data_IF_813756975132
#
_entry.id   IF_813756975132
#
_cell.length_a   1.000
_cell.length_b   1.000
_cell.length_c   1.000
_cell.angle_alpha   90.00
_cell.angle_beta   90.00
_cell.angle_gamma   90.00
#
_symmetry.space_group_name_H-M   'P 1'
#
loop_
_entity.id
_entity.type
_entity.pdbx_description
1 polymer ?
#
# COMPACT_ATOMS: atom_id res chain seq x y z
N UNK A 1 3.56 -6.07 5.20
CA UNK A 1 5.02 -6.60 4.93
C UNK A 1 6.08 -5.69 4.89
N UNK A 2 6.51 -5.57 5.86
CA UNK A 2 7.76 -4.53 5.66
C UNK A 2 8.79 -6.33 5.99
N UNK A 3 9.10 -6.38 4.70
CA UNK A 3 9.99 -7.64 3.92
C UNK A 3 11.07 -6.84 5.33
N UNK A 4 11.13 -7.84 6.19
CA UNK A 4 12.24 -7.74 7.35
C UNK A 4 13.73 -8.06 6.85
N UNK A 5 14.88 -7.33 6.88
CA UNK A 5 16.19 -7.64 6.21
C UNK A 5 16.87 -8.94 7.38
N UNK A 6 16.10 -9.33 7.74
CA UNK A 6 16.57 -10.80 8.89
C UNK A 6 16.74 -11.84 7.47
N UNK A 7 18.00 -11.81 7.03
CA UNK A 7 18.57 -12.71 6.22
C UNK A 7 18.97 -12.41 4.91
N UNK A 8 18.81 -10.73 4.42
CA UNK A 8 19.32 -10.10 3.39
C UNK A 8 20.87 -9.39 3.66
N UNK A 9 21.91 -10.20 3.09
CA UNK A 9 22.99 -9.53 3.27
C UNK A 9 23.30 -8.45 3.13
N UNK A 10 22.70 -7.70 2.46
CA UNK A 10 23.43 -6.33 1.50
C UNK A 10 21.86 -5.96 0.26
N UNK A 11 21.54 -4.65 0.57
CA UNK A 11 20.39 -3.95 -0.61
C UNK A 11 20.50 -4.72 -1.53
N UNK A 12 21.37 -5.28 -2.47
CA UNK A 12 20.96 -5.99 -3.62
C UNK A 12 20.18 -7.45 -3.39
N UNK A 13 20.58 -7.79 -2.62
CA UNK A 13 19.73 -9.37 -2.13
C UNK A 13 18.59 -8.76 -1.93
N UNK A 14 18.24 -7.64 -1.84
CA UNK A 14 16.64 -7.25 -0.97
C UNK A 14 15.57 -7.17 -1.94
N UNK A 15 16.48 -6.36 -2.92
CA UNK A 15 16.42 -5.78 -4.46
C UNK A 15 15.46 -6.90 -5.32
N UNK A 16 16.38 -8.53 -5.16
CA UNK A 16 16.25 -8.88 -6.06
C UNK A 16 15.55 -10.21 -5.70
N UNK A 17 15.45 -10.28 -4.39
CA UNK A 17 14.57 -11.16 -3.69
C UNK A 17 12.81 -10.48 -3.77
N UNK A 18 12.67 -9.63 -3.72
CA UNK A 18 11.42 -8.27 -4.41
C UNK A 18 11.20 -8.76 -5.45
N UNK A 19 12.19 -8.77 -6.58
CA UNK A 19 12.23 -9.08 -7.99
C UNK A 19 11.64 -10.73 -8.41
N UNK A 20 12.51 -11.39 -7.83
CA UNK A 20 11.83 -12.81 -7.52
C UNK A 20 10.19 -12.67 -7.24
N UNK A 21 9.81 -12.64 -6.21
CA UNK A 21 8.62 -12.27 -5.51
C UNK A 21 7.61 -12.45 -6.42
N UNK A 22 8.14 -10.94 -7.46
CA UNK A 22 6.62 -10.63 -8.46
C UNK A 22 7.42 -11.72 -9.69
N UNK A 23 8.86 -12.23 -9.63
CA UNK A 23 8.39 -12.89 -11.46
C UNK A 23 7.90 -14.73 -11.06
N UNK A 24 7.84 -14.99 -9.47
CA UNK A 24 7.17 -16.03 -8.90
C UNK A 24 5.69 -15.92 -8.82
N UNK A 25 5.40 -15.06 -8.73
CA UNK A 25 3.64 -14.46 -8.19
C UNK A 25 3.56 -14.38 -6.47
N UNK A 26 4.33 -14.80 -5.99
CA UNK A 26 4.19 -15.06 -4.45
C UNK A 26 3.68 -13.16 -3.93
N UNK A 27 3.84 -12.32 -4.63
CA UNK A 27 3.36 -11.01 -4.77
C UNK A 27 3.01 -10.45 -5.75
N UNK A 28 2.26 -9.66 -5.92
CA UNK A 28 1.53 -8.71 -6.57
C UNK A 28 1.01 -7.46 -6.98
N UNK A 29 1.08 -6.37 -8.01
CA UNK A 29 0.57 -5.31 -7.75
C UNK A 29 -1.33 -5.20 -8.17
N UNK A 30 -1.87 -4.25 -7.37
CA UNK A 30 -3.04 -4.02 -8.43
C UNK A 30 -4.11 -2.73 -7.22
N UNK A 31 -4.87 -2.60 -7.67
CA UNK A 31 -5.82 -1.71 -6.74
C UNK A 31 -7.16 -1.97 -5.81
N UNK A 32 -6.59 -2.96 -4.67
CA UNK A 32 -7.44 -3.20 -3.98
C UNK A 32 -8.94 -2.29 -3.36
N UNK A 33 -7.94 -1.38 -2.77
CA UNK A 33 -8.39 -0.32 -2.23
C UNK A 33 -8.10 1.15 -2.05
N UNK A 34 -8.76 2.00 -1.51
CA UNK A 34 -8.59 3.04 -1.77
C UNK A 34 -8.14 4.36 -3.20
N UNK A 35 -8.39 3.45 -4.30
CA UNK A 35 -8.16 3.76 -5.98
C UNK A 35 -6.75 4.27 -5.89
N UNK A 36 -5.77 3.76 -4.85
CA UNK A 36 -4.38 3.66 -5.21
C UNK A 36 -3.95 1.93 -5.29
N UNK A 37 -2.25 2.06 -5.94
CA UNK A 37 -1.32 0.47 -6.05
C UNK A 37 -1.18 0.24 -4.69
N UNK A 38 -1.29 -0.82 -4.50
CA UNK A 38 -0.53 -1.67 -3.43
C UNK A 38 0.17 -2.89 -3.68
N UNK A 39 0.75 -3.23 -3.24
CA UNK A 39 2.01 -4.64 -3.25
C UNK A 39 1.29 -5.71 -2.26
N UNK A 40 0.40 -6.81 -2.29
CA UNK A 40 -0.06 -7.56 -1.66
C UNK A 40 0.52 -9.05 -2.10
N UNK A 41 0.23 -10.34 -0.91
CA UNK A 41 0.52 -11.65 -1.52
C UNK A 41 -0.98 -11.71 -2.34
N UNK A 42 -0.29 -12.50 -3.70
CA UNK A 42 -1.14 -13.05 -4.83
C UNK A 42 -2.60 -14.01 -3.92
N UNK A 43 -2.53 -14.36 -3.07
CA UNK A 43 -3.51 -15.17 -2.05
C UNK A 43 -4.60 -13.99 -1.72
N UNK A 44 -3.96 -12.51 -1.33
CA UNK A 44 -4.96 -11.39 -0.76
C UNK A 44 -5.70 -10.55 -1.51
N UNK A 45 -4.92 -10.55 -2.90
CA UNK A 45 -5.32 -9.44 -4.05
C UNK A 45 -6.62 -9.53 -4.59
N UNK A 46 -7.33 -10.50 -4.28
CA UNK A 46 -8.57 -10.96 -5.11
C UNK A 46 -9.68 -10.75 -4.52
N UNK A 47 -9.44 -11.36 -2.88
CA UNK A 47 -10.43 -11.27 -2.09
C UNK A 47 -10.93 -9.67 -1.35
N UNK A 48 -9.68 -9.15 -1.15
CA UNK A 48 -9.95 -7.63 -0.90
C UNK A 48 -10.16 -6.21 -1.88
N UNK A 49 -9.86 -6.58 -3.26
CA UNK A 49 -9.94 -6.06 -4.51
C UNK A 49 -12.07 -6.02 -3.97
N UNK A 50 -12.57 -7.55 -4.17
CA UNK A 50 -13.80 -8.02 -4.16
C UNK A 50 -14.67 -7.19 -3.12
N UNK A 51 -13.77 -6.89 -1.89
CA UNK A 51 -14.38 -6.57 -0.19
C UNK A 51 -14.36 -5.09 -0.38
N UNK A 52 -13.47 -4.08 -0.84
CA UNK A 52 -13.00 -3.05 -0.45
C UNK A 52 -12.91 -1.84 -1.76
N UNK A 53 -12.65 -2.75 -3.08
CA UNK A 53 -12.76 -1.81 -4.23
C UNK A 53 -14.00 -1.69 -5.29
N UNK A 54 -15.31 -1.57 -4.47
CA UNK A 54 -16.32 -1.96 -5.39
C UNK A 54 -17.12 0.11 -5.27
N UNK A 55 -16.26 0.92 -4.57
CA UNK A 55 -16.89 2.24 -4.69
C UNK A 55 -15.58 2.85 -6.00
N UNK A 56 -14.27 2.50 -5.61
CA UNK A 56 -13.22 2.83 -6.43
C UNK A 56 -14.20 2.25 -8.01
N UNK A 57 -14.40 1.16 -8.65
CA UNK A 57 -14.82 1.04 -9.76
C UNK A 57 -15.77 1.39 -9.87
N UNK A 58 -17.17 1.60 -9.61
CA UNK A 58 -17.99 2.89 -9.90
C UNK A 58 -17.65 3.98 -10.07
N UNK A 59 -16.74 4.90 -9.21
CA UNK A 59 -15.90 5.81 -9.63
C UNK A 59 -15.18 5.81 -11.10
N UNK A 60 -14.68 4.61 -11.49
CA UNK A 60 -13.74 4.92 -12.67
C UNK A 60 -14.80 5.04 -13.72
N UNK A 61 -16.27 4.30 -13.62
CA UNK A 61 -17.58 4.04 -14.58
C UNK A 61 -17.87 5.57 -14.66
N UNK A 62 -18.48 6.19 -13.78
CA UNK A 62 -18.82 7.24 -13.72
C UNK A 62 -17.74 8.51 -14.60
N UNK A 63 -16.55 8.54 -14.45
CA UNK A 63 -15.42 9.02 -14.87
C UNK A 63 -14.85 8.68 -16.51
N UNK A 64 -15.84 7.65 -16.78
CA UNK A 64 -15.58 7.09 -18.29
C UNK A 64 -15.64 8.28 -19.58
N UNK A 65 -17.09 8.36 -18.79
CA UNK A 65 -17.77 9.59 -20.17
C UNK A 65 -16.74 11.03 -20.69
N UNK A 66 -16.19 11.08 -19.62
CA UNK A 66 -15.29 12.49 -19.35
C UNK A 66 -14.01 12.35 -20.55
N UNK A 67 -13.80 11.23 -20.35
CA UNK A 67 -12.51 10.64 -21.56
C UNK A 67 -13.22 10.10 -22.78
N UNK A 68 -14.55 10.66 -23.01
CA UNK A 68 -14.62 9.87 -24.44
C UNK A 68 -14.65 8.08 -24.42
N UNK A 69 -14.73 7.55 -23.56
CA UNK A 69 -14.74 6.35 -23.70
C UNK A 69 -16.20 5.76 -22.83
N UNK A 70 -16.90 4.52 -23.03
CA UNK A 70 -17.99 3.86 -22.34
C UNK A 70 -17.77 2.71 -21.72
N UNK A 71 -18.58 1.78 -21.76
CA UNK A 71 -18.64 0.10 -21.75
C UNK A 71 -18.02 -0.35 -22.40
N UNK A 72 -18.38 0.11 -23.55
CA UNK A 72 -18.14 -1.38 -24.72
C UNK A 72 -16.42 -0.92 -25.18
N UNK A 73 -16.01 0.01 -24.66
CA UNK A 73 -14.69 0.43 -25.05
C UNK A 73 -13.61 0.05 -23.89
N UNK A 74 -14.37 -0.33 -22.37
CA UNK A 74 -13.77 -1.22 -21.51
C UNK A 74 -13.51 -2.93 -21.81
N UNK A 75 -14.95 -3.28 -22.35
CA UNK A 75 -14.97 -4.42 -23.00
C UNK A 75 -14.34 -4.83 -24.06
N UNK A 76 -14.37 -4.09 -25.04
CA UNK A 76 -13.15 -4.45 -26.05
C UNK A 76 -11.55 -4.62 -25.55
N UNK A 77 -11.38 -3.57 -24.66
CA UNK A 77 -9.98 -3.40 -24.16
C UNK A 77 -10.08 -4.62 -23.43
N UNK A 78 -10.71 -5.34 -22.74
CA UNK A 78 -10.26 -6.64 -21.79
C UNK A 78 -10.45 -8.05 -22.81
N UNK A 79 -10.71 -8.10 -24.02
CA UNK A 79 -10.80 -8.77 -24.85
C UNK A 79 -9.34 -8.49 -25.43
N UNK A 80 -8.84 -7.42 -25.65
CA UNK A 80 -7.34 -6.85 -26.33
C UNK A 80 -6.61 -7.70 -25.19
N UNK A 81 -6.72 -7.23 -24.13
CA UNK A 81 -6.14 -7.78 -23.11
C UNK A 81 -5.84 -9.08 -22.90
N UNK A 82 -6.79 -9.51 -23.12
CA UNK A 82 -7.01 -11.34 -22.73
C UNK A 82 -6.46 -11.82 -24.14
N UNK A 83 -6.36 -11.38 -25.36
CA UNK A 83 -5.43 -11.97 -26.54
C UNK A 83 -3.81 -11.59 -26.22
N UNK A 84 -3.37 -10.28 -25.81
CA UNK A 84 -2.14 -10.00 -25.94
C UNK A 84 -1.39 -10.34 -24.95
N UNK A 85 -2.38 -10.60 -23.77
CA UNK A 85 -1.42 -11.30 -22.52
C UNK A 85 -0.88 -12.20 -22.96
N UNK A 86 -1.60 -13.08 -22.75
CA UNK A 86 -1.27 -14.55 -22.95
C UNK A 86 -0.25 -15.30 -21.36
N UNK A 87 0.48 -16.02 -21.82
CA UNK A 87 1.13 -16.67 -20.67
C UNK A 87 2.06 -16.00 -20.02
N UNK A 88 2.81 -14.63 -20.88
CA UNK A 88 4.09 -13.85 -19.92
C UNK A 88 3.48 -12.61 -19.43
N UNK A 89 2.29 -12.42 -19.98
CA UNK A 89 1.57 -10.93 -19.47
C UNK A 89 1.97 -9.91 -20.70
N UNK A 90 1.46 -8.82 -20.84
CA UNK A 90 1.88 -7.53 -21.86
C UNK A 90 2.67 -6.09 -21.06
N UNK A 91 3.17 -5.52 -21.25
CA UNK A 91 3.60 -4.30 -20.95
C UNK A 91 2.38 -3.52 -21.03
N UNK A 92 2.13 -1.90 -20.66
CA UNK A 92 1.14 -0.96 -21.26
C UNK A 92 1.33 -0.61 -22.41
N UNK A 93 2.82 -0.57 -22.68
CA UNK A 93 2.98 0.07 -24.08
C UNK A 93 2.24 -0.84 -25.05
N UNK A 94 2.52 -2.20 -25.26
CA UNK A 94 1.94 -3.49 -26.14
C UNK A 94 0.79 -2.75 -25.92
N UNK A 95 -0.22 -3.12 -24.74
CA UNK A 95 -1.69 -2.70 -24.99
C UNK A 95 -2.19 -1.70 -24.94
N UNK A 96 -1.24 -0.54 -25.37
CA UNK A 96 -2.16 0.71 -26.23
C UNK A 96 -1.82 0.66 -27.46
N UNK A 97 -0.74 0.34 -27.50
CA UNK A 97 -1.16 0.24 -29.22
C UNK A 97 -1.92 -0.66 -30.09
N UNK A 98 -2.40 -1.99 -28.98
CA UNK A 98 -2.90 -2.84 -29.03
C UNK A 98 -4.56 -1.94 -29.32
N UNK A 99 -4.75 -1.15 -28.40
CA UNK A 99 -6.40 -0.71 -28.41
C UNK A 99 -6.11 0.72 -29.45
N UNK A 100 -5.72 1.16 -29.07
CA UNK A 100 -5.28 1.96 -30.72
C UNK A 100 -5.53 1.63 -31.91
N UNK A 101 -4.75 0.16 -32.86
CA UNK A 101 -4.85 -0.68 -33.57
C UNK A 101 -6.18 -0.89 -33.70
N UNK A 102 -7.12 -1.52 -32.24
CA UNK A 102 -8.67 -1.60 -32.57
C UNK A 102 -9.26 -0.71 -32.90
N UNK A 103 -9.03 0.79 -32.87
CA UNK A 103 -9.92 1.54 -32.84
C UNK A 103 -10.10 2.43 -31.93
N UNK A 104 -10.14 2.09 -30.18
CA UNK A 104 -10.48 2.29 -29.17
C UNK A 104 -9.83 4.33 -29.47
N UNK A 105 -10.76 4.72 -28.73
CA UNK A 105 -10.36 6.38 -28.36
C UNK A 105 -8.75 6.20 -27.61
N UNK A 106 -7.86 6.85 -28.06
CA UNK A 106 -6.66 7.00 -27.05
C UNK A 106 -5.91 8.59 -27.13
N UNK A 107 -6.90 9.09 -26.60
CA UNK A 107 -6.81 10.39 -26.06
C UNK A 107 -5.45 10.57 -24.77
N UNK A 108 -5.08 11.64 -23.72
CA UNK A 108 -4.90 11.72 -23.42
C UNK A 108 -5.26 11.09 -21.76
N UNK A 109 -4.38 9.81 -20.72
CA UNK A 109 -4.87 9.23 -20.28
C UNK A 109 -5.92 8.06 -20.55
N UNK A 110 -6.30 7.74 -21.56
CA UNK A 110 -7.62 6.89 -22.03
C UNK A 110 -6.77 5.10 -21.79
N UNK A 111 -5.61 5.04 -22.25
CA UNK A 111 -4.89 3.57 -21.75
C UNK A 111 -5.02 3.57 -20.69
N UNK A 112 -4.06 4.48 -19.61
CA UNK A 112 -4.30 3.64 -17.96
C UNK A 112 -5.69 3.77 -17.46
N UNK A 113 -6.77 4.55 -18.11
CA UNK A 113 -8.59 4.06 -17.62
C UNK A 113 -8.58 3.09 -17.63
N UNK A 114 -8.40 2.61 -18.99
CA UNK A 114 -8.51 1.45 -19.24
C UNK A 114 -8.19 0.39 -18.81
N UNK A 115 -6.84 0.02 -18.54
CA UNK A 115 -6.37 -0.43 -17.64
C UNK A 115 -6.51 -0.88 -15.92
N UNK A 116 -6.60 0.27 -15.65
CA UNK A 116 -6.99 0.59 -13.94
C UNK A 116 -8.36 0.04 -14.06
N UNK A 117 -9.29 0.39 -14.88
CA UNK A 117 -10.64 -0.33 -14.70
C UNK A 117 -10.66 -1.70 -14.47
N UNK A 118 -9.98 -2.29 -15.20
CA UNK A 118 -9.68 -4.04 -15.40
C UNK A 118 -9.00 -4.29 -13.97
N UNK A 119 -8.22 -3.33 -13.92
CA UNK A 119 -7.30 -3.51 -12.45
C UNK A 119 -8.07 -3.42 -11.01
N UNK A 120 -9.37 -2.91 -11.15
CA UNK A 120 -10.52 -2.40 -9.98
C UNK A 120 -11.55 -3.17 -10.26
N UNK A 121 -11.76 -3.65 -11.19
CA UNK A 121 -12.98 -4.94 -11.85
C UNK A 121 -12.11 -6.26 -10.86
N UNK A 122 -10.46 -6.33 -10.61
CA UNK A 122 -9.86 -7.53 -10.43
C UNK A 122 -10.16 -9.03 -11.60
N UNK A 123 -9.73 -8.37 -12.73
CA UNK A 123 -9.96 -9.02 -14.05
C UNK A 123 -8.47 -9.32 -14.50
N UNK A 124 -7.68 -8.10 -14.23
CA UNK A 124 -5.86 -8.17 -14.45
C UNK A 124 -5.26 -7.73 -13.06
N UNK A 125 -4.05 -7.81 -13.28
CA UNK A 125 -3.27 -7.94 -12.10
C UNK A 125 -1.71 -7.18 -12.42
N UNK A 126 -0.88 -6.72 -12.16
CA UNK A 126 0.53 -6.75 -12.31
C UNK A 126 1.47 -7.33 -11.72
N UNK A 127 1.42 -8.29 -12.16
CA UNK A 127 2.79 -9.50 -12.35
C UNK A 127 4.25 -9.32 -12.23
N UNK A 128 4.81 -10.30 -12.97
CA UNK A 128 6.61 -10.27 -13.22
C UNK A 128 6.81 -8.63 -13.45
N UNK A 129 7.95 -8.33 -13.28
CA UNK A 129 8.88 -6.95 -13.48
C UNK A 129 9.21 -7.59 -15.59
N UNK A 130 8.84 -6.20 -15.81
CA UNK A 130 9.53 -6.29 -17.81
C UNK A 130 10.84 -5.71 -17.25
N UNK A 131 11.32 -6.88 -17.98
CA UNK A 131 12.92 -6.91 -17.87
C UNK A 131 13.47 -5.59 -18.97
N UNK A 132 12.65 -5.48 -19.97
CA UNK A 132 12.84 -4.41 -21.26
C UNK A 132 12.47 -3.18 -21.02
N UNK A 133 11.91 -2.50 -19.91
CA UNK A 133 11.79 -1.00 -19.25
C UNK A 133 13.16 -0.73 -18.67
N UNK A 134 13.36 0.66 -19.24
CA UNK A 134 14.09 1.40 -18.28
C UNK A 134 13.95 1.99 -17.10
N UNK A 135 12.61 1.34 -16.95
CA UNK A 135 12.09 1.98 -15.47
C UNK A 135 11.34 0.47 -15.34
N UNK A 136 11.17 0.63 -13.43
CA UNK A 136 10.31 -0.53 -13.06
C UNK A 136 9.01 -0.45 -13.67
N UNK A 137 8.51 -1.40 -14.39
CA UNK A 137 7.39 -1.51 -14.95
C UNK A 137 7.19 -3.49 -14.69
N UNK A 138 5.65 -3.46 -14.48
CA UNK A 138 4.82 -4.61 -13.80
C UNK A 138 4.27 -4.87 -15.59
N UNK A 139 4.40 -6.16 -15.99
CA UNK A 139 3.24 -6.96 -16.80
C UNK A 139 1.82 -6.90 -16.51
N UNK A 140 1.20 -6.57 -17.20
CA UNK A 140 -0.54 -6.59 -17.03
C UNK A 140 -0.86 -8.35 -16.99
N UNK A 141 -1.14 -8.95 -16.54
CA UNK A 141 -1.29 -10.45 -16.23
C UNK A 141 -2.74 -10.65 -16.01
N UNK A 142 -3.66 -11.44 -16.57
CA UNK A 142 -4.58 -11.61 -16.50
C UNK A 142 -5.03 -12.72 -15.00
N UNK A 143 -5.70 -11.94 -14.23
CA UNK A 143 -5.56 -12.33 -13.11
C UNK A 143 -6.33 -13.72 -12.50
N UNK A 144 -7.28 -14.44 -13.27
CA UNK A 144 -7.47 -16.03 -13.29
C UNK A 144 -6.51 -16.90 -13.76
N UNK A 145 -5.17 -16.48 -14.37
CA UNK A 145 -4.22 -17.29 -14.95
C UNK A 145 -2.80 -16.72 -13.81
N UNK A 146 -2.74 -16.01 -13.54
CA UNK A 146 -1.53 -15.51 -12.35
C UNK A 146 -1.93 -15.48 -10.67
N UNK A 147 -3.50 -15.58 -10.38
CA UNK A 147 -3.11 -15.73 -8.99
C UNK A 147 -4.02 -16.88 -8.80
N UNK A 148 -3.31 -17.32 -7.70
CA UNK A 148 -3.74 -19.02 -7.11
C UNK A 148 -5.31 -18.83 -7.15
N UNK A 149 -5.87 -20.10 -7.86
CA UNK A 149 -7.04 -20.30 -7.59
C UNK A 149 -7.73 -20.56 -6.52
N UNK A 150 -8.99 -19.83 -6.33
CA UNK A 150 -10.09 -19.63 -4.98
C UNK A 150 -9.48 -18.68 -4.23
N UNK A 151 -8.54 -17.34 -4.88
CA UNK A 151 -8.30 -16.23 -3.80
C UNK A 151 -9.24 -15.30 -3.69
N UNK A 152 -10.03 -15.77 -4.64
CA UNK A 152 -11.92 -14.87 -4.52
C UNK A 152 -12.81 -14.69 -3.37
N UNK A 153 -13.54 -13.98 -2.79
CA UNK A 153 -14.47 -13.76 -1.72
C UNK A 153 -15.34 -15.11 -1.72
N UNK A 154 -15.68 -15.59 -2.55
CA UNK A 154 -16.22 -17.11 -2.63
C UNK A 154 -15.58 -18.40 -2.53
N UNK A 155 -14.09 -18.40 -2.86
CA UNK A 155 -12.77 -19.27 -2.45
C UNK A 155 -12.38 -19.32 -0.91
N UNK A 156 -12.42 -18.13 -0.94
CA UNK A 156 -11.74 -17.75 0.71
C UNK A 156 -12.70 -18.19 1.85
N UNK A 157 -13.52 -17.22 1.56
CA UNK A 157 -14.62 -17.03 2.49
C UNK A 157 -16.23 -17.83 2.37
N UNK A 158 -16.24 -18.72 1.33
CA UNK A 158 -17.57 -18.81 1.47
C UNK A 158 -18.74 -17.60 0.75
N UNK A 159 -17.67 -16.51 0.03
CA UNK A 159 -18.95 -15.47 -0.14
C UNK A 159 -19.14 -14.41 1.22
N UNK A 160 -18.53 -15.20 2.41
CA UNK A 160 -19.15 -14.27 3.54
C UNK A 160 -17.99 -12.70 3.64
N UNK A 161 -19.10 -11.76 3.17
CA UNK A 161 -18.09 -10.48 3.23
C UNK A 161 -18.20 -10.27 5.34
N UNK A 162 -18.56 -10.64 5.72
CA UNK A 162 -18.52 -10.32 7.54
C UNK A 162 -17.50 -11.22 7.99
N UNK A 163 -17.39 -12.35 7.47
CA UNK A 163 -15.71 -13.06 8.09
C UNK A 163 -14.59 -12.22 7.32
N UNK A 164 -14.94 -11.89 5.84
CA UNK A 164 -13.34 -11.29 5.30
C UNK A 164 -13.34 -10.11 6.11
N UNK A 165 -14.25 -8.99 6.24
CA UNK A 165 -13.78 -7.80 7.22
C UNK A 165 -13.48 -8.24 8.33
N UNK A 166 -13.92 -9.42 9.16
CA UNK A 166 -13.52 -9.35 10.75
C UNK A 166 -11.96 -9.74 10.56
N UNK A 167 -11.31 -10.78 9.17
CA UNK A 167 -10.06 -10.97 8.94
C UNK A 167 -9.33 -10.27 8.64
N UNK A 168 -9.79 -9.49 7.86
CA UNK A 168 -8.94 -7.96 7.77
C UNK A 168 -8.62 -6.81 8.89
N UNK A 169 -9.56 -6.50 9.61
CA UNK A 169 -9.74 -5.46 11.13
C UNK A 169 -8.67 -6.43 11.46
N UNK A 170 -8.95 -7.96 11.65
CA UNK A 170 -7.94 -8.84 12.64
C UNK A 170 -6.57 -8.73 12.45
N UNK A 171 -6.02 -8.50 11.06
CA UNK A 171 -5.14 -8.07 10.06
C UNK A 171 -4.33 -6.77 10.42
N UNK A 172 -5.23 -5.88 10.33
CA UNK A 172 -5.31 -4.12 9.97
C UNK A 172 -4.36 -4.04 12.20
N UNK A 173 -5.72 -4.70 13.10
CA UNK A 173 -5.29 -4.16 14.49
C UNK A 173 -3.83 -4.67 14.88
N UNK A 174 -3.81 -6.09 14.38
CA UNK A 174 -2.44 -6.90 14.68
C UNK A 174 -0.78 -5.79 13.83
N UNK A 175 -1.00 -5.28 12.91
CA UNK A 175 -0.13 -5.16 11.97
C UNK A 175 -0.03 -3.10 13.04
N UNK A 176 -1.10 -2.29 13.12
CA UNK A 176 -1.10 -1.27 13.05
C UNK A 176 -1.52 -0.38 14.83
N UNK A 177 -2.07 -1.58 15.61
CA UNK A 177 -2.09 -1.62 16.98
C UNK A 177 -1.27 -0.82 17.47
N UNK A 178 -1.32 0.22 18.54
CA UNK A 178 -3.13 0.61 19.11
C UNK A 178 -3.78 1.52 17.60
N UNK A 179 -4.87 0.97 17.40
CA UNK A 179 -5.52 1.96 16.39
C UNK A 179 -7.33 1.92 16.81
N UNK A 180 -7.92 3.02 16.22
CA UNK A 180 -8.82 3.15 16.21
C UNK A 180 -9.87 2.59 15.14
N UNK A 181 -11.37 2.09 15.45
CA UNK A 181 -11.82 1.46 14.36
C UNK A 181 -12.27 1.75 13.16
N UNK A 182 -11.91 3.48 13.44
CA UNK A 182 -12.50 4.80 12.18
C UNK A 182 -11.38 4.65 11.52
N UNK A 183 -10.16 4.30 11.95
CA UNK A 183 -8.45 4.39 11.19
C UNK A 183 -8.79 3.08 10.27
N UNK A 184 -9.41 1.94 11.05
CA UNK A 184 -9.39 1.26 9.89
C UNK A 184 -10.67 1.12 8.51
N UNK A 185 -11.73 1.98 9.31
CA UNK A 185 -12.56 2.40 8.02
C UNK A 185 -11.96 3.33 6.81
N UNK A 186 -11.44 4.10 7.87
CA UNK A 186 -10.68 5.44 6.95
C UNK A 186 -9.72 4.68 6.02
N UNK A 187 -8.86 3.73 6.28
CA UNK A 187 -8.07 2.80 5.81
C UNK A 187 -8.39 1.81 4.45
N UNK A 188 -9.76 1.14 4.86
CA UNK A 188 -10.31 -0.30 4.10
C UNK A 188 -11.64 0.96 3.15
N UNK A 189 -11.89 1.71 3.73
CA UNK A 189 -13.42 2.23 2.96
C UNK A 189 -14.32 1.61 3.56
N UNK A 190 -14.87 0.73 4.20
CA UNK A 190 -15.56 -0.23 4.71
C UNK A 190 -16.12 0.93 5.95
N UNK A 191 -17.82 0.36 5.60
CA UNK A 191 -18.75 1.44 6.73
C UNK A 191 -18.50 0.39 7.74
N UNK A 192 -18.30 1.95 8.82
CA UNK A 192 -18.04 1.57 10.20
C UNK A 192 -19.06 0.76 11.16
N UNK A 193 -20.30 0.88 10.69
CA UNK A 193 -21.31 -0.05 11.33
C UNK A 193 -21.36 -1.35 10.86
N UNK A 194 -20.44 -2.08 9.73
CA UNK A 194 -19.89 -2.96 9.60
C UNK A 194 -18.89 -3.53 10.20
N UNK A 195 -17.79 -3.02 10.39
CA UNK A 195 -16.70 -2.89 11.20
C UNK A 195 -16.93 -3.19 12.66
N UNK A 196 -17.95 -2.42 13.16
CA UNK A 196 -18.51 -2.61 14.07
C UNK A 196 -19.22 -3.90 15.03
N UNK A 197 -19.75 -4.28 13.99
CA UNK A 197 -20.27 -5.82 13.98
C UNK A 197 -19.07 -6.83 13.94
N UNK A 198 -18.30 -7.23 12.82
CA UNK A 198 -16.83 -7.66 12.92
C UNK A 198 -16.15 -7.50 13.74
N UNK A 199 -16.00 -6.27 14.72
CA UNK A 199 -14.74 -6.26 15.71
C UNK A 199 -15.69 -7.16 17.15
N UNK A 200 -17.16 -7.12 17.02
CA UNK A 200 -17.58 -8.01 18.21
C UNK A 200 -17.22 -9.24 18.35
N UNK A 201 -16.86 -10.19 17.32
CA UNK A 201 -16.14 -11.11 17.17
C UNK A 201 -14.73 -11.31 17.67
N UNK A 202 -14.23 -10.53 17.31
CA UNK A 202 -12.88 -10.99 17.98
C UNK A 202 -12.36 -9.49 19.25
N UNK A 203 -13.22 -9.27 19.51
CA UNK A 203 -13.22 -7.85 20.45
C UNK A 203 -12.34 -8.65 21.79
N UNK A 204 -12.82 -9.75 22.25
CA UNK A 204 -11.42 -10.34 23.04
C UNK A 204 -10.17 -10.83 23.25
N UNK A 205 -9.54 -10.55 21.98
CA UNK A 205 -8.42 -10.92 21.32
C UNK A 205 -7.31 -9.39 21.86
N UNK A 206 -8.24 -8.28 22.35
CA UNK A 206 -7.79 -7.10 22.34
C UNK A 206 -8.45 -6.32 22.79
N UNK A 207 -7.29 -5.80 23.69
CA UNK A 207 -7.44 -4.50 24.70
C UNK A 207 -7.50 -2.99 24.72
N UNK A 208 -8.45 -2.08 24.97
CA UNK A 208 -8.17 -0.59 25.11
C UNK A 208 -6.46 -0.21 25.65
N UNK A 209 -5.92 0.61 25.03
CA UNK A 209 -4.78 0.84 24.99
C UNK A 209 -5.16 2.34 26.48
N UNK A 210 -5.85 2.63 26.87
CA UNK A 210 -6.30 3.38 27.52
C UNK A 210 -6.03 2.51 29.17
N UNK A 211 -6.50 1.40 29.17
CA UNK A 211 -6.42 -0.07 29.75
C UNK A 211 -5.52 0.01 30.48
N UNK A 212 -4.57 -0.54 29.16
CA UNK A 212 -2.94 -0.85 29.35
C UNK A 212 -2.13 -0.23 29.84
N UNK A 213 -2.46 1.62 29.66
CA UNK A 213 -1.78 2.42 30.10
C UNK A 213 -2.22 2.89 31.76
N UNK A 214 -3.14 2.76 32.15
CA UNK A 214 -4.11 3.29 33.16
C UNK A 214 -4.27 4.60 33.20
N UNK A 215 -4.11 5.29 32.75
CA UNK A 215 -4.39 6.25 32.30
C UNK A 215 -5.43 7.16 30.66
N UNK A 216 -6.39 7.88 30.68
CA UNK A 216 -6.74 8.06 29.25
C UNK A 216 -5.95 8.63 28.23
N UNK A 217 -5.31 7.61 27.06
CA UNK A 217 -4.89 8.12 26.15
C UNK A 217 -5.66 9.11 25.13
N UNK A 218 -4.47 10.05 24.43
CA UNK A 218 -5.14 11.27 23.42
C UNK A 218 -5.77 11.18 22.27
N UNK A 219 -6.92 10.60 22.36
CA UNK A 219 -7.83 10.48 20.86
C UNK A 219 -9.00 11.16 21.51
N UNK A 220 -9.64 11.44 19.66
CA UNK A 220 -10.69 12.07 20.06
C UNK A 220 -11.96 11.26 21.02
N UNK A 221 -12.44 12.13 21.49
CA UNK A 221 -13.94 11.76 22.42
C UNK A 221 -14.31 11.09 21.81
N UNK A 222 -14.59 9.45 22.58
CA UNK A 222 -15.43 8.75 22.07
C UNK A 222 -14.95 7.70 21.40
N UNK A 223 -13.36 7.60 20.52
CA UNK A 223 -12.93 6.85 20.22
C UNK A 223 -12.06 6.17 20.92
N UNK A 224 -12.05 4.80 21.06
CA UNK A 224 -11.01 3.87 21.58
C UNK A 224 -9.78 3.00 20.59
N UNK A 225 -8.54 3.04 21.34
CA UNK A 225 -7.60 2.47 20.40
C UNK A 225 -7.16 1.45 21.04
N UNK A 226 -7.50 0.09 20.32
CA UNK A 226 -7.83 -1.17 20.14
C UNK A 226 -5.90 -1.75 20.07
N UNK A 227 -5.48 -2.60 20.66
CA UNK A 227 -4.01 -3.16 20.80
C UNK A 227 -4.41 -4.44 21.06
N UNK A 228 -3.30 -5.44 20.78
CA UNK A 228 -3.16 -6.90 21.49
C UNK A 228 -2.67 -7.11 22.52
N UNK A 229 -3.18 -7.81 23.47
CA UNK A 229 -3.27 -7.83 25.06
C UNK A 229 -1.30 -8.38 25.00
N UNK A 230 -0.61 -8.28 24.50
CA UNK A 230 0.86 -9.13 24.28
C UNK A 230 1.49 -7.70 23.65
N UNK A 231 0.89 -6.67 23.70
CA UNK A 231 1.60 -5.56 23.09
C UNK A 231 2.90 -4.55 23.78
N UNK A 232 2.51 -4.75 25.73
CA UNK A 232 3.91 -4.39 25.77
C UNK A 232 4.72 -5.33 25.71
N UNK A 233 4.56 -6.67 25.86
CA UNK A 233 5.93 -7.48 26.00
C UNK A 233 6.49 -7.58 24.50
N UNK A 234 5.55 -7.11 23.65
CA UNK A 234 6.44 -7.14 22.24
C UNK A 234 7.06 -5.39 21.97
N UNK A 235 6.65 -4.29 22.36
CA UNK A 235 7.03 -2.93 22.75
C UNK A 235 8.76 -3.42 23.58
N UNK A 236 8.67 -3.82 24.87
CA UNK A 236 9.47 -4.31 25.82
C UNK A 236 10.71 -4.75 24.92
N UNK A 237 10.29 -5.78 24.05
CA UNK A 237 11.23 -6.96 23.41
C UNK A 237 11.66 -5.89 22.32
N UNK A 238 11.49 -4.86 21.94
CA UNK A 238 11.72 -4.39 20.43
C UNK A 238 11.88 -3.27 20.61
N UNK A 239 11.85 -2.34 21.86
CA UNK A 239 11.95 -0.81 21.76
C UNK A 239 13.45 -0.17 21.30
N UNK A 240 14.45 -0.86 21.84
CA UNK A 240 15.70 -0.55 20.84
C UNK A 240 15.91 0.00 19.52
N UNK A 241 14.77 -1.85 18.69
CA UNK A 241 14.94 -1.31 17.71
C UNK A 241 13.92 -0.26 17.30
N UNK A 242 12.88 -0.08 17.74
CA UNK A 242 11.34 1.31 17.40
C UNK A 242 12.26 1.98 17.51
N UNK A 243 13.09 2.38 18.15
CA UNK A 243 13.33 3.43 18.77
C UNK A 243 14.54 4.37 17.55
N UNK A 244 15.49 2.91 16.65
CA UNK A 244 16.10 3.63 15.67
C UNK A 244 15.75 4.04 14.91
N UNK A 245 16.72 5.47 14.34
CA UNK A 245 15.88 6.15 13.26
C UNK A 245 15.59 5.22 12.09
N UNK A 246 14.49 5.64 10.58
CA UNK A 246 14.33 5.25 9.94
C UNK A 246 14.35 6.01 8.65
N UNK A 247 13.98 5.64 7.72
CA UNK A 247 14.18 6.23 6.27
C UNK A 247 12.30 5.78 5.75
N UNK A 248 11.44 6.46 5.88
CA UNK A 248 10.60 6.13 5.31
C UNK A 248 10.36 6.68 3.84
N UNK A 249 9.62 5.25 3.46
CA UNK A 249 9.27 5.75 2.05
C UNK A 249 8.22 6.99 1.97
N UNK A 250 8.10 7.35 0.27
CA UNK A 250 6.77 7.94 0.02
C UNK A 250 5.80 6.83 -0.01
N UNK A 251 4.44 7.56 0.76
CA UNK A 251 3.32 6.35 1.13
C UNK A 251 3.79 5.00 1.98
N UNK A 252 4.52 5.55 2.87
CA UNK A 252 5.00 4.46 4.35
C UNK A 252 3.47 4.12 5.09
N UNK A 253 3.39 3.22 5.19
CA UNK A 253 1.98 2.82 5.88
C UNK A 253 2.07 3.02 7.39
N UNK A 254 3.57 3.36 7.94
CA UNK A 254 3.28 4.03 9.19
C UNK A 254 2.23 5.45 9.13
N UNK A 255 2.85 6.44 8.10
CA UNK A 255 1.87 7.35 8.04
C UNK A 255 0.69 7.07 7.55
N UNK A 256 0.28 6.44 6.30
CA UNK A 256 -0.74 6.05 5.33
C UNK A 256 -1.72 5.16 6.19
N UNK A 257 -1.54 4.37 7.20
CA UNK A 257 -1.95 3.34 7.96
C UNK A 257 -3.34 4.29 8.90
N UNK A 258 -3.60 5.33 8.66
CA UNK A 258 -4.43 5.97 10.03
C UNK A 258 -4.87 6.98 9.18
N UNK A 259 -6.48 7.53 9.78
CA UNK A 259 -6.81 8.49 9.65
C UNK A 259 -6.04 9.80 10.12
N UNK A 260 -6.27 9.51 11.47
CA UNK A 260 -5.35 10.61 12.08
C UNK A 260 -3.71 10.15 12.44
N UNK A 261 -2.74 11.41 12.10
CA UNK A 261 -1.37 11.61 12.00
C UNK A 261 -0.98 12.24 13.33
N UNK A 262 -2.05 13.27 13.48
CA UNK A 262 -0.95 14.32 14.59
C UNK A 262 -0.20 13.39 15.90
N UNK A 263 -0.08 12.35 15.90
CA UNK A 263 0.25 11.52 17.27
C UNK A 263 2.07 11.04 16.66
N UNK A 264 1.95 11.18 14.93
CA UNK A 264 3.52 10.79 14.34
C UNK A 264 3.86 11.79 13.86
N UNK A 265 3.06 12.74 13.09
CA UNK A 265 3.76 13.60 12.45
C UNK A 265 2.95 15.17 13.57
N UNK A 266 4.17 15.94 13.85
CA UNK A 266 4.13 17.21 14.45
C UNK A 266 2.99 18.11 13.93
N UNK A 267 2.28 18.94 14.83
CA UNK A 267 0.93 19.78 13.94
C UNK A 267 1.61 20.89 13.14
N UNK A 268 2.96 21.19 13.36
CA UNK A 268 3.25 22.10 12.94
C UNK A 268 3.85 21.79 11.66
N UNK A 269 4.19 20.79 11.15
CA UNK A 269 4.65 20.35 10.17
C UNK A 269 3.60 19.34 9.10
N UNK A 270 2.57 18.91 9.60
CA UNK A 270 1.35 18.24 8.90
C UNK A 270 0.55 18.48 7.61
N UNK A 271 0.72 19.96 7.24
CA UNK A 271 0.45 20.38 5.90
C UNK A 271 1.68 20.08 5.11
N UNK A 272 2.88 19.84 5.53
CA UNK A 272 4.31 20.19 5.01
C UNK A 272 4.32 18.60 4.68
N UNK A 273 3.56 17.56 5.06
CA UNK A 273 3.60 16.29 4.54
C UNK A 273 3.28 16.06 3.48
N UNK A 274 2.22 16.91 3.10
CA UNK A 274 1.42 16.45 1.66
C UNK A 274 1.49 18.28 1.21
N UNK A 275 2.16 18.53 0.23
CA UNK A 275 2.48 20.00 0.11
C UNK A 275 1.11 20.10 -1.31
N UNK A 276 0.45 21.25 -1.18
CA UNK A 276 -0.51 21.74 -2.13
C UNK A 276 -1.52 20.22 -1.84
N UNK A 277 -1.56 19.80 -0.94
CA UNK A 277 -3.13 18.69 -0.97
C UNK A 277 -3.00 17.68 -1.81
N UNK A 278 -2.16 17.54 -2.69
CA UNK A 278 -2.10 16.52 -3.80
C UNK A 278 -1.77 14.69 -4.07
N UNK A 279 -2.18 14.81 -2.43
CA UNK A 279 -2.16 13.33 -2.32
C UNK A 279 -0.72 12.56 -2.72
N UNK A 280 0.23 13.36 -2.98
CA UNK A 280 1.75 13.47 -2.81
C UNK A 280 2.54 13.41 -1.68
N UNK A 281 3.02 12.45 -0.80
CA UNK A 281 3.68 12.24 0.48
C UNK A 281 4.83 12.45 0.47
N UNK A 282 5.72 13.05 1.35
CA UNK A 282 6.79 13.50 1.63
C UNK A 282 7.65 11.85 1.81
N UNK A 283 9.05 11.63 1.75
CA UNK A 283 9.61 11.13 2.10
C UNK A 283 9.69 11.47 3.89
N UNK A 284 9.89 10.41 4.77
CA UNK A 284 9.80 11.37 6.22
C UNK A 284 11.00 10.33 6.70
N UNK A 285 11.89 10.89 7.97
CA UNK A 285 13.12 10.71 8.87
C UNK A 285 12.17 10.22 9.78
N UNK A 286 12.08 9.19 10.48
CA UNK A 286 10.93 8.29 11.37
C UNK A 286 12.12 8.19 12.70
N UNK A 287 11.66 8.75 14.06
CA UNK A 287 12.76 8.11 15.07
C UNK A 287 12.23 8.27 16.41
N UNK A 288 12.15 7.62 17.61
CA UNK A 288 11.38 7.58 19.06
C UNK A 288 9.96 7.75 18.37
N UNK A 289 9.10 7.19 17.70
CA UNK A 289 8.16 7.69 17.32
C UNK A 289 6.67 8.45 16.53
N UNK A 290 7.90 9.27 16.48
CA UNK A 290 7.66 10.69 15.66
C UNK A 290 8.53 10.83 14.48
N UNK A 291 7.87 11.97 13.32
CA UNK A 291 8.43 11.70 12.50
C UNK A 291 9.62 13.25 12.71
N UNK A 292 10.44 13.48 12.27
CA UNK A 292 11.80 13.99 13.02
C UNK A 292 11.86 15.16 11.92
N UNK A 293 11.64 14.56 10.69
CA UNK A 293 12.00 15.82 9.31
C UNK A 293 11.68 15.00 8.00
N UNK A 294 11.44 15.77 7.00
CA UNK A 294 11.48 15.18 5.71
C UNK A 294 13.18 15.05 4.97
N UNK A 295 13.41 13.59 4.35
CA UNK A 295 14.62 13.27 3.23
C UNK A 295 13.93 13.61 1.81
N UNK A 296 14.88 13.75 1.08
CA UNK A 296 14.98 13.18 -0.43
C UNK A 296 16.70 12.49 -0.77
N UNK A 297 16.90 11.75 -1.78
CA UNK A 297 18.33 11.79 -2.00
C UNK A 297 18.41 12.72 -3.33
N UNK A 298 19.22 13.40 -3.13
CA UNK A 298 20.05 14.38 -4.38
C UNK A 298 21.52 13.85 -4.93
N UNK A 299 21.27 13.75 -6.69
CA UNK A 299 22.32 13.75 -7.20
C UNK A 299 22.20 12.83 -8.03
N UNK A 300 23.13 11.93 -8.84
CA UNK A 300 22.95 10.94 -10.00
C UNK A 300 23.08 9.64 -8.63
N UNK A 301 23.09 8.75 -9.32
CA UNK A 301 23.05 7.23 -9.00
C UNK A 301 24.32 7.49 -8.30
N UNK A 302 25.56 7.70 -8.87
CA UNK A 302 26.96 7.35 -8.53
C UNK A 302 27.74 8.65 -7.30
N UNK A 303 26.63 9.64 -7.11
CA UNK A 303 27.18 10.48 -6.36
C UNK A 303 25.97 11.13 -5.35
N UNK A 304 24.80 9.78 -4.96
CA UNK A 304 23.59 10.13 -3.99
C UNK A 304 24.30 10.57 -2.96
N UNK A 305 23.59 11.86 -2.06
CA UNK A 305 23.46 12.72 -1.14
C UNK A 305 22.02 12.53 -0.64
N UNK A 306 22.06 12.23 0.32
CA UNK A 306 20.90 12.53 1.61
C UNK A 306 20.42 13.80 1.91
N UNK A 307 19.50 14.68 1.70
CA UNK A 307 19.45 15.98 2.36
C UNK A 307 18.18 15.78 3.13
N UNK A 308 18.07 16.49 4.10
CA UNK A 308 16.89 16.55 4.95
C UNK A 308 16.59 17.82 5.76
N UNK A 309 15.39 17.57 5.40
CA UNK A 309 15.05 18.91 6.16
C UNK A 309 14.22 18.39 7.43
N UNK A 310 15.09 19.26 8.51
CA UNK A 310 14.90 18.63 9.64
C UNK A 310 14.04 19.46 10.12
N UNK A 311 13.04 19.10 11.43
CA UNK A 311 12.18 20.07 12.01
C UNK A 311 13.02 20.74 13.41
N UNK A 312 13.46 19.73 14.02
CA UNK A 312 14.46 20.61 14.49
C UNK A 312 16.07 19.76 14.47
N UNK A 313 16.69 20.25 15.18
CA UNK A 313 18.66 20.09 14.65
C UNK A 313 18.51 18.28 15.36
N UNK A 314 18.95 17.51 14.67
CA UNK A 314 19.41 15.97 14.83
C UNK A 314 20.22 16.09 15.87
N UNK A 315 20.60 15.28 16.91
CA UNK A 315 21.91 14.88 17.36
C UNK A 315 22.60 14.11 16.75
N UNK A 316 24.18 14.33 16.99
CA UNK A 316 25.20 13.76 16.32
C UNK A 316 24.81 12.21 16.43
N UNK A 317 24.49 11.68 17.11
CA UNK A 317 24.08 9.98 16.78
C UNK A 317 23.18 10.07 15.81
N UNK A 318 22.19 10.98 16.19
CA UNK A 318 20.56 10.12 15.09
C UNK A 318 21.28 10.60 13.89
N UNK A 319 21.61 11.93 13.48
CA UNK A 319 22.36 12.11 12.32
C UNK A 319 23.20 10.94 11.31
N UNK A 320 24.05 10.36 12.14
CA UNK A 320 25.18 9.46 12.21
C UNK A 320 24.20 8.33 11.69
N UNK A 321 23.18 7.51 12.33
CA UNK A 321 22.27 6.74 12.33
C UNK A 321 21.73 6.95 10.72
N UNK A 322 21.11 8.11 10.58
CA UNK A 322 20.58 8.20 9.29
C UNK A 322 21.07 7.68 8.46
N UNK A 323 22.31 8.90 8.33
CA UNK A 323 23.17 8.50 7.23
C UNK A 323 23.72 7.22 7.21
N UNK A 324 23.73 5.89 7.95
CA UNK A 324 23.81 4.67 8.08
C UNK A 324 23.06 3.85 6.92
N UNK A 325 21.60 4.54 7.76
CA UNK A 325 20.36 4.12 6.96
C UNK A 325 20.22 4.32 5.14
N UNK A 326 20.83 5.80 5.17
CA UNK A 326 20.93 5.75 3.70
C UNK A 326 21.84 5.28 2.54
N UNK A 327 22.89 4.79 3.49
CA UNK A 327 24.03 3.79 2.47
C UNK A 327 23.43 2.66 2.71
N UNK A 328 23.04 1.92 3.44
CA UNK A 328 21.80 0.65 3.13
C UNK A 328 20.65 0.54 2.78
N UNK A 329 19.99 2.06 2.07
CA UNK A 329 18.78 2.20 1.30
C UNK A 329 18.82 1.46 0.06
N UNK A 330 17.49 0.66 0.01
CA UNK A 330 18.02 -0.12 -1.43
C UNK A 330 17.38 0.29 -2.65
N UNK A 331 18.07 1.30 -2.91
CA UNK A 331 18.20 1.58 -4.28
C UNK A 331 17.67 1.39 -5.62
N UNK A 332 17.17 1.59 -6.26
CA UNK A 332 16.91 0.53 -7.67
C UNK A 332 18.39 1.13 -8.43
N UNK A 333 18.95 -0.36 -8.72
CA UNK A 333 20.09 0.33 -9.99
C UNK A 333 19.69 1.07 -10.98
N UNK A 334 20.11 2.19 -11.44
CA UNK A 334 19.62 3.03 -12.93
C UNK A 334 20.15 2.51 -13.72
#
# INVERSE_FOLDING_TARGET
YRMGTAGAVNAVDAVNAVREAFNTGLIVRGYPMRGTVFVTSAHDLAWITQLCGVQNLKSMERNRPNLGLDNSHVDQAAEIVHETAGARGATRAELFTAFEAAGIPMGPGNGYHLVRSMLHAGTVVYGPIAEESNRVENHVMLAKDWLPAGTGLEGTFNSDQHAAITELLRRYLDSHGPATLRDFAWWSKLPLGKIRKAFADIASDYVSWDAVLGAPGSTAPGEELWVREDALELIAEHEKDANKPRLLAAFDEIILGYQDRMYIVPEDHHAALVPGNNGVFRQAVYASGEVVGFWKRQGPASKRKLVIEEFKPLSATRAKHVQTRFKAYPFASA
#
